data_IF_288582234012
#
_entry.id   IF_288582234012
#
_cell.length_a   1.000
_cell.length_b   1.000
_cell.length_c   1.000
_cell.angle_alpha   90.00
_cell.angle_beta   90.00
_cell.angle_gamma   90.00
#
_symmetry.space_group_name_H-M   'P 1'
#
loop_
_entity.id
_entity.type
_entity.pdbx_description
1 polymer ?
#
# COMPACT_ATOMS: atom_id res chain seq x y z
N UNK A 1 1.46 -5.69 2.92
CA UNK A 1 2.70 -4.49 3.18
C UNK A 1 3.51 -5.63 4.13
N UNK A 2 4.96 -6.46 3.70
CA UNK A 2 5.57 -7.01 4.71
C UNK A 2 6.87 -6.73 5.05
N UNK A 3 7.30 -7.54 6.38
CA UNK A 3 8.54 -7.13 7.42
C UNK A 3 8.97 -8.79 7.22
N UNK A 4 10.32 -8.25 7.07
CA UNK A 4 10.95 -9.31 7.81
C UNK A 4 11.41 -9.42 9.29
N UNK A 5 10.90 -10.81 9.77
CA UNK A 5 11.02 -10.91 11.32
C UNK A 5 12.80 -11.22 11.68
N UNK A 6 13.51 -10.37 12.12
CA UNK A 6 14.70 -10.25 13.04
C UNK A 6 15.14 -11.30 14.29
N UNK A 7 15.12 -12.07 14.33
CA UNK A 7 15.31 -12.80 15.49
C UNK A 7 15.24 -14.73 15.65
N UNK A 8 15.09 -15.45 16.14
CA UNK A 8 15.53 -16.71 16.45
C UNK A 8 14.48 -17.56 15.32
N UNK A 9 13.19 -16.97 14.99
CA UNK A 9 12.19 -17.12 14.11
C UNK A 9 12.75 -16.34 12.57
N UNK A 10 13.40 -16.94 11.42
CA UNK A 10 13.24 -16.84 10.20
C UNK A 10 11.71 -16.48 9.97
N UNK A 11 11.67 -15.59 9.42
CA UNK A 11 9.79 -15.29 8.12
C UNK A 11 10.02 -13.91 8.19
N UNK A 12 8.81 -13.77 7.50
CA UNK A 12 7.99 -12.96 7.55
C UNK A 12 7.07 -12.20 8.10
N UNK A 13 6.28 -10.97 8.07
CA UNK A 13 4.61 -10.83 8.85
C UNK A 13 4.42 -10.23 7.41
N UNK A 14 3.00 -10.53 6.70
CA UNK A 14 2.23 -10.05 5.91
C UNK A 14 0.97 -8.79 7.04
N UNK A 15 1.24 -8.14 6.88
CA UNK A 15 0.25 -6.93 7.30
C UNK A 15 -0.06 -6.39 6.36
N UNK A 16 -1.89 -6.47 6.77
CA UNK A 16 -2.84 -5.85 6.00
C UNK A 16 -3.19 -4.59 7.34
N UNK A 17 -3.81 -3.47 6.65
CA UNK A 17 -4.51 -2.38 7.39
C UNK A 17 -5.92 -2.18 6.72
N UNK A 18 -7.13 -2.17 6.70
CA UNK A 18 -8.11 -1.94 6.12
C UNK A 18 -8.57 -0.29 7.05
N UNK A 19 -9.15 0.42 5.76
CA UNK A 19 -10.19 1.46 6.45
C UNK A 19 -11.50 1.20 7.33
N UNK A 20 -11.79 0.07 7.45
CA UNK A 20 -12.92 -0.24 8.32
C UNK A 20 -11.75 -1.66 9.56
N UNK A 21 -12.55 -1.72 10.64
CA UNK A 21 -11.98 -2.51 11.91
C UNK A 21 -11.63 -3.20 11.88
N UNK A 22 -10.21 -3.72 12.39
CA UNK A 22 -9.53 -4.79 12.75
C UNK A 22 -8.76 -5.94 11.56
N UNK A 23 -7.52 -5.63 11.43
CA UNK A 23 -6.90 -6.99 11.87
C UNK A 23 -5.22 -7.35 10.65
N UNK A 24 -4.65 -8.22 11.63
CA UNK A 24 -3.21 -8.12 10.65
C UNK A 24 -2.96 -9.76 10.81
N UNK A 25 -1.99 -10.90 10.10
CA UNK A 25 -1.61 -11.61 9.86
C UNK A 25 -0.17 -11.96 9.74
N UNK A 26 0.52 -13.29 9.59
CA UNK A 26 1.57 -13.35 9.91
C UNK A 26 1.79 -14.90 8.73
N UNK A 27 3.28 -14.49 7.97
CA UNK A 27 3.25 -15.86 6.79
C UNK A 27 4.42 -15.95 6.48
N UNK A 28 5.03 -16.93 6.76
CA UNK A 28 6.99 -17.46 6.25
C UNK A 28 7.15 -16.95 5.18
N UNK A 29 6.77 -16.61 4.41
CA UNK A 29 8.14 -16.76 3.01
C UNK A 29 7.12 -15.56 2.09
N UNK A 30 7.79 -14.57 1.24
CA UNK A 30 7.09 -13.39 0.28
C UNK A 30 7.24 -14.56 -1.07
N UNK A 31 6.10 -15.18 -1.27
CA UNK A 31 5.21 -16.58 -2.61
C UNK A 31 3.81 -16.21 -2.94
N UNK A 32 3.91 -16.34 -4.15
CA UNK A 32 2.62 -16.34 -4.69
C UNK A 32 1.44 -17.06 -3.99
N UNK A 33 1.87 -18.27 -3.23
CA UNK A 33 1.02 -19.78 -2.65
C UNK A 33 0.26 -19.01 -1.56
N UNK A 34 1.53 -17.62 -0.27
CA UNK A 34 1.58 -17.74 0.63
C UNK A 34 0.84 -16.30 1.20
N UNK A 35 0.98 -15.38 -0.06
CA UNK A 35 -0.06 -14.02 -0.34
C UNK A 35 -1.70 -14.67 -0.78
N UNK A 36 -1.50 -15.89 -1.82
CA UNK A 36 -3.12 -16.50 -1.76
C UNK A 36 -4.06 -16.73 -0.90
N UNK A 37 -2.82 -17.51 -0.29
CA UNK A 37 -3.60 -18.19 1.21
C UNK A 37 -4.23 -16.76 1.85
N UNK A 38 -3.02 -16.24 2.37
CA UNK A 38 -3.23 -14.72 3.34
C UNK A 38 -4.55 -13.72 2.67
N UNK A 39 -5.07 -14.02 1.23
CA UNK A 39 -6.13 -12.90 0.70
C UNK A 39 -7.22 -14.37 0.76
N UNK A 40 -7.47 -15.70 0.81
CA UNK A 40 -8.57 -16.63 1.05
C UNK A 40 -8.47 -16.31 2.37
N UNK A 41 -7.82 -16.12 3.37
CA UNK A 41 -8.79 -16.05 4.53
C UNK A 41 -8.79 -14.46 5.09
N UNK A 42 -8.58 -13.66 4.42
CA UNK A 42 -8.86 -11.94 4.66
C UNK A 42 -9.95 -12.12 3.78
N UNK A 43 -10.06 -12.65 2.70
CA UNK A 43 -11.86 -12.47 1.83
C UNK A 43 -12.71 -12.92 2.27
N UNK A 44 -12.59 -14.00 2.95
CA UNK A 44 -13.59 -14.92 3.99
C UNK A 44 -14.22 -14.31 5.54
N UNK A 45 -12.67 -13.61 6.16
CA UNK A 45 -13.26 -13.02 7.69
C UNK A 45 -13.77 -11.70 6.99
N UNK A 46 -13.49 -10.89 6.17
CA UNK A 46 -14.07 -9.65 5.89
C UNK A 46 -15.36 -10.04 4.88
N UNK A 47 -15.57 -10.69 4.36
CA UNK A 47 -16.75 -10.95 3.42
C UNK A 47 -16.46 -10.58 2.22
N UNK A 48 -15.19 -10.22 1.81
CA UNK A 48 -14.70 -9.54 0.29
C UNK A 48 -15.51 -10.04 -0.84
N UNK A 49 -15.97 -11.34 -0.84
CA UNK A 49 -16.70 -11.73 -2.42
C UNK A 49 -15.43 -12.02 -2.91
N UNK A 50 -15.76 -11.57 -4.78
CA UNK A 50 -15.11 -11.35 -5.98
C UNK A 50 -13.79 -10.21 -5.63
N UNK A 51 -14.57 -9.13 -4.49
CA UNK A 51 -13.53 -7.68 -4.24
C UNK A 51 -14.46 -7.04 -5.23
N UNK A 52 -15.71 -6.89 -5.36
CA UNK A 52 -16.45 -5.91 -5.99
C UNK A 52 -16.48 -4.95 -4.85
N UNK A 53 -16.43 -3.52 -5.31
CA UNK A 53 -16.45 -2.03 -4.31
C UNK A 53 -15.61 -2.26 -3.45
N UNK A 54 -14.37 -3.13 -3.87
CA UNK A 54 -13.20 -2.33 -2.49
C UNK A 54 -12.08 -2.12 -3.31
N UNK A 55 -10.99 -1.54 -2.93
CA UNK A 55 -9.64 -1.51 -3.42
C UNK A 55 -8.51 -1.96 -2.27
N UNK A 56 -7.72 -2.68 -3.12
CA UNK A 56 -6.13 -2.71 -2.92
C UNK A 56 -5.13 -1.67 -2.97
N UNK A 57 -4.45 -1.39 -2.11
CA UNK A 57 -3.76 -0.45 -2.27
C UNK A 57 -2.38 -1.42 -2.26
N UNK A 58 -1.02 -2.08 -2.82
CA UNK A 58 -0.45 -2.56 -2.51
C UNK A 58 1.12 -1.75 -2.91
N UNK A 59 2.39 -2.20 -2.30
CA UNK A 59 3.78 -2.18 -2.95
C UNK A 59 3.71 -3.37 -4.51
N UNK A 60 4.97 -2.76 -5.19
CA UNK A 60 4.91 -3.87 -6.38
C UNK A 60 5.56 -5.12 -6.49
N UNK A 61 4.68 -5.76 -5.51
CA UNK A 61 5.15 -6.89 -5.28
C UNK A 61 4.35 -8.10 -6.11
N UNK A 62 4.98 -8.30 -7.15
CA UNK A 62 4.67 -9.58 -7.94
C UNK A 62 4.01 -10.59 -7.52
N UNK A 63 4.48 -11.35 -6.51
CA UNK A 63 3.42 -12.17 -5.99
C UNK A 63 2.48 -11.82 -5.80
N UNK A 64 2.13 -10.60 -4.94
CA UNK A 64 0.82 -10.12 -4.42
C UNK A 64 -0.08 -9.80 -5.23
N UNK A 65 0.38 -9.17 -6.39
CA UNK A 65 -0.83 -8.81 -7.70
C UNK A 65 -1.17 -9.83 -8.57
N UNK A 66 -0.53 -10.68 -8.45
CA UNK A 66 -0.72 -12.67 -9.25
C UNK A 66 -2.00 -12.85 -8.21
N UNK A 67 -1.66 -12.92 -7.11
CA UNK A 67 -2.43 -13.44 -6.02
C UNK A 67 -3.82 -12.75 -5.57
N UNK A 68 -3.55 -11.47 -5.92
CA UNK A 68 -5.15 -10.81 -6.27
C UNK A 68 -5.82 -10.81 -6.96
N UNK A 69 -5.24 -11.06 -8.23
CA UNK A 69 -6.19 -11.37 -9.37
C UNK A 69 -6.98 -12.21 -9.51
N UNK A 70 -6.04 -13.50 -8.65
CA UNK A 70 -6.70 -14.89 -8.43
C UNK A 70 -8.09 -15.14 -7.31
N UNK A 71 -7.61 -14.16 -6.46
CA UNK A 71 -9.02 -13.96 -5.22
C UNK A 71 -9.70 -13.17 -5.51
N UNK A 72 -9.58 -12.12 -5.92
CA UNK A 72 -10.12 -10.98 -5.71
C UNK A 72 -9.99 -10.54 -7.31
N UNK A 73 -11.23 -10.98 -7.98
CA UNK A 73 -10.73 -10.57 -9.55
C UNK A 73 -11.57 -9.45 -10.12
N UNK A 74 -12.38 -8.89 -9.21
CA UNK A 74 -12.93 -7.41 -9.55
C UNK A 74 -12.86 -6.46 -8.85
N UNK A 75 -11.14 -6.49 -7.66
CA UNK A 75 -10.73 -5.33 -6.72
C UNK A 75 -10.53 -4.49 -7.86
N UNK A 76 -10.64 -3.28 -7.40
CA UNK A 76 -9.69 -2.28 -8.05
C UNK A 76 -7.87 -2.26 -6.74
N UNK A 77 -7.11 -2.53 -8.14
CA UNK A 77 -5.85 -3.16 -7.64
C UNK A 77 -5.29 -1.71 -7.62
N UNK A 78 -4.74 -0.79 -6.81
CA UNK A 78 -3.54 0.27 -7.21
C UNK A 78 -2.32 -0.24 -6.37
N UNK A 79 -1.12 1.08 -7.20
CA UNK A 79 0.26 0.87 -6.56
C UNK A 79 0.13 1.70 -5.65
N UNK A 80 0.78 1.77 -4.37
CA UNK A 80 0.99 2.79 -4.00
C UNK A 80 1.92 4.01 -4.31
N UNK A 81 1.66 5.08 -4.74
CA UNK A 81 2.82 6.08 -5.26
C UNK A 81 3.74 6.34 -4.28
N UNK A 82 3.77 6.15 -3.30
CA UNK A 82 4.71 6.16 -2.63
C UNK A 82 5.98 5.40 -2.67
N UNK A 83 5.36 3.94 -2.65
CA UNK A 83 6.55 3.40 -3.16
C UNK A 83 7.55 3.44 -4.45
N UNK A 84 6.37 3.96 -5.57
CA UNK A 84 7.01 4.36 -6.76
C UNK A 84 7.38 6.03 -6.88
N UNK A 85 7.07 6.53 -5.99
CA UNK A 85 8.31 8.06 -5.50
C UNK A 85 9.60 7.06 -5.03
N UNK A 86 9.61 6.41 -4.23
CA UNK A 86 10.97 5.81 -3.42
C UNK A 86 11.84 5.26 -4.42
N UNK A 87 11.04 4.68 -5.61
CA UNK A 87 12.21 4.12 -6.54
C UNK A 87 12.00 5.18 -7.30
N UNK A 88 11.63 5.85 -7.71
CA UNK A 88 11.69 7.00 -8.84
C UNK A 88 13.14 8.13 -8.45
N UNK A 89 12.95 8.36 -6.84
CA UNK A 89 13.94 9.43 -6.28
C UNK A 89 15.09 8.56 -6.04
N UNK A 90 15.56 7.02 -6.55
CA UNK A 90 16.77 6.56 -6.16
C UNK A 90 17.44 7.14 -7.65
N UNK A 91 16.98 7.57 -8.69
CA UNK A 91 17.65 7.92 -9.73
C UNK A 91 17.50 9.22 -10.23
N UNK A 92 16.26 9.82 -9.86
CA UNK A 92 15.64 11.02 -9.98
C UNK A 92 15.57 12.07 -8.37
N UNK A 93 16.58 12.30 -8.69
CA UNK A 93 16.82 13.51 -7.37
C UNK A 93 16.66 14.65 -7.11
N UNK A 94 15.54 15.44 -6.26
CA UNK A 94 15.58 17.09 -5.70
C UNK A 94 14.02 17.33 -5.77
N UNK A 95 14.02 18.42 -5.05
CA UNK A 95 12.95 18.68 -4.68
C UNK A 95 12.00 19.34 -5.92
N UNK A 96 12.22 19.38 -6.98
CA UNK A 96 11.42 19.78 -8.49
C UNK A 96 10.87 18.07 -8.95
N UNK A 97 11.53 17.35 -8.80
CA UNK A 97 11.24 15.53 -9.35
C UNK A 97 10.19 15.40 -8.36
N UNK A 98 10.05 15.67 -7.17
CA UNK A 98 9.43 15.58 -6.28
C UNK A 98 7.94 16.17 -6.26
N UNK A 99 7.99 17.45 -6.75
CA UNK A 99 6.59 18.14 -6.93
C UNK A 99 5.95 17.74 -7.71
N UNK A 100 6.88 17.84 -9.07
CA UNK A 100 6.60 17.20 -10.21
C UNK A 100 5.73 15.52 -9.92
N UNK A 101 6.29 14.56 -9.70
CA UNK A 101 5.95 13.17 -9.21
C UNK A 101 4.94 13.57 -8.54
N UNK A 102 4.48 14.01 -7.17
CA UNK A 102 3.45 14.09 -6.53
C UNK A 102 2.28 15.35 -6.98
N UNK A 103 2.57 16.20 -8.17
CA UNK A 103 1.39 16.72 -8.98
C UNK A 103 0.71 16.08 -9.61
N UNK A 104 1.42 14.73 -10.21
CA UNK A 104 0.83 14.02 -11.37
C UNK A 104 0.01 12.65 -11.01
N UNK A 105 0.43 12.48 -9.45
CA UNK A 105 -0.07 11.56 -8.81
C UNK A 105 -1.75 11.88 -8.75
N UNK A 106 -1.42 12.90 -8.30
CA UNK A 106 -2.64 13.63 -6.98
C UNK A 106 -3.44 14.14 -8.70
N UNK A 107 -3.02 14.18 -9.57
CA UNK A 107 -3.88 14.61 -10.67
C UNK A 107 -5.60 14.42 -10.67
N UNK A 108 -6.21 14.52 -10.44
CA UNK A 108 -7.75 14.00 -10.69
C UNK A 108 -8.19 14.14 -11.97
N UNK A 109 -8.12 14.56 -13.15
CA UNK A 109 -8.16 14.51 -14.23
C UNK A 109 -7.29 14.41 -15.53
N UNK A 110 -7.86 13.54 -15.79
CA UNK A 110 -6.83 12.69 -17.29
C UNK A 110 -5.79 14.11 -18.31
N UNK A 111 -6.88 15.02 -18.50
CA UNK A 111 -6.04 15.72 -18.85
C UNK A 111 -4.87 16.84 -18.28
N UNK A 112 -5.26 17.07 -17.08
CA UNK A 112 -4.39 17.32 -16.02
C UNK A 112 -2.95 16.62 -16.04
N UNK A 113 -3.20 15.40 -15.62
CA UNK A 113 -2.15 13.99 -15.50
C UNK A 113 -1.17 14.55 -16.94
N UNK A 114 -1.67 14.80 -18.28
CA UNK A 114 -1.15 14.07 -19.40
C UNK A 114 0.29 15.88 -19.42
N UNK A 115 -0.94 16.83 -19.11
CA UNK A 115 0.17 18.00 -18.81
C UNK A 115 0.81 17.45 -17.63
N UNK A 116 0.93 17.37 -16.49
CA UNK A 116 2.07 17.03 -15.51
C UNK A 116 2.98 16.28 -15.83
N UNK A 117 2.64 15.16 -17.03
CA UNK A 117 3.67 14.32 -17.49
C UNK A 117 4.52 15.27 -18.48
N UNK A 118 4.08 15.88 -19.53
CA UNK A 118 5.20 16.62 -20.33
C UNK A 118 5.63 17.73 -19.53
N UNK A 119 5.37 18.25 -18.47
CA UNK A 119 5.75 18.79 -17.61
C UNK A 119 7.22 17.91 -17.85
N UNK A 120 7.28 17.03 -17.01
CA UNK A 120 8.45 15.66 -17.09
C UNK A 120 8.87 15.78 -17.77
N UNK A 121 8.55 15.60 -18.76
CA UNK A 121 9.54 14.80 -20.35
C UNK A 121 10.58 15.81 -20.66
N UNK A 122 9.45 17.65 -20.90
CA UNK A 122 10.60 18.80 -21.14
C UNK A 122 11.92 18.79 -19.82
N UNK A 123 11.60 18.27 -18.12
CA UNK A 123 12.59 18.33 -17.64
C UNK A 123 13.95 17.54 -18.01
N UNK A 124 13.29 16.48 -18.26
CA UNK A 124 13.76 14.90 -18.33
C UNK A 124 13.11 13.37 -19.33
N UNK A 125 13.22 13.49 -19.89
CA UNK A 125 13.06 12.44 -20.88
C UNK A 125 12.64 10.98 -20.21
N UNK A 126 13.96 10.70 -19.77
CA UNK A 126 14.10 9.35 -18.91
C UNK A 126 13.20 9.17 -17.87
N UNK A 127 13.28 10.43 -17.00
CA UNK A 127 11.95 10.03 -15.72
C UNK A 127 10.34 10.21 -16.38
N UNK A 128 9.78 10.76 -17.55
CA UNK A 128 8.69 10.43 -18.10
C UNK A 128 8.95 9.02 -18.35
N UNK A 129 9.54 8.55 -18.85
CA UNK A 129 9.54 6.66 -19.62
C UNK A 129 9.87 5.95 -18.71
N UNK A 130 10.75 6.58 -17.44
CA UNK A 130 10.45 5.49 -16.14
C UNK A 130 8.78 5.53 -15.57
N UNK A 131 8.26 6.37 -15.02
CA UNK A 131 6.99 6.89 -14.80
C UNK A 131 5.94 5.96 -15.89
N UNK A 132 5.77 5.99 -17.27
CA UNK A 132 5.54 5.75 -18.21
C UNK A 132 5.51 3.94 -18.31
N UNK A 133 6.35 3.93 -17.50
CA UNK A 133 6.51 2.23 -17.46
C UNK A 133 6.01 1.73 -16.51
N UNK A 134 5.57 2.27 -15.27
CA UNK A 134 4.78 1.76 -13.99
C UNK A 134 3.03 2.23 -14.39
N UNK A 135 2.60 2.11 -15.62
CA UNK A 135 1.12 1.99 -15.73
C UNK A 135 0.70 3.14 -14.81
N UNK A 136 0.57 4.29 -15.37
CA UNK A 136 0.04 5.37 -14.52
C UNK A 136 -1.80 5.16 -13.93
N UNK A 137 -2.37 4.04 -14.68
CA UNK A 137 -3.83 4.14 -14.53
C UNK A 137 -3.98 3.11 -13.31
N UNK A 138 -2.63 2.79 -12.43
CA UNK A 138 -2.57 2.33 -11.29
C UNK A 138 -1.93 2.93 -10.00
N UNK A 139 -1.49 4.28 -10.56
CA UNK A 139 -0.92 5.26 -9.52
C UNK A 139 -1.55 6.58 -9.51
N UNK A 140 -1.97 7.01 -10.46
CA UNK A 140 -2.29 8.24 -10.28
C UNK A 140 -4.42 8.56 -10.63
N UNK A 141 -4.42 9.16 -9.47
CA UNK A 141 -6.03 9.34 -8.98
C UNK A 141 -6.84 9.67 -10.03
N UNK A 142 -6.25 10.06 -11.37
CA UNK A 142 -7.15 10.49 -12.72
C UNK A 142 -7.62 9.37 -13.33
N UNK A 143 -7.34 8.21 -12.46
CA UNK A 143 -8.01 6.92 -13.85
C UNK A 143 -8.48 5.98 -12.59
N UNK A 144 -8.75 6.33 -11.42
CA UNK A 144 -9.10 5.64 -10.66
C UNK A 144 -10.68 5.69 -10.30
N UNK A 145 -11.59 4.24 -10.07
CA UNK A 145 -12.68 4.22 -10.46
C UNK A 145 -13.59 5.63 -9.46
N UNK A 146 -14.47 5.99 -9.71
CA UNK A 146 -15.22 7.17 -9.01
C UNK A 146 -15.87 6.35 -8.17
N UNK A 147 -16.57 5.24 -8.75
CA UNK A 147 -17.92 4.40 -7.22
C UNK A 147 -17.27 3.97 -6.17
N UNK A 148 -16.27 3.58 -6.24
CA UNK A 148 -15.58 3.74 -4.50
C UNK A 148 -14.91 4.49 -4.07
N UNK A 149 -15.38 5.29 -3.02
CA UNK A 149 -14.81 6.54 -2.46
C UNK A 149 -13.80 6.18 -1.48
N UNK A 150 -12.57 6.70 -2.22
CA UNK A 150 -11.35 6.50 -1.72
C UNK A 150 -10.39 7.44 -2.57
N UNK A 151 -9.89 8.55 -1.36
CA UNK A 151 -9.06 9.18 -2.78
C UNK A 151 -7.72 8.64 -1.83
N UNK A 152 -7.32 7.74 -1.51
CA UNK A 152 -5.98 7.23 -0.87
C UNK A 152 -5.24 7.01 -2.36
N UNK A 153 -4.15 8.07 -2.33
CA UNK A 153 -2.63 6.98 -3.66
C UNK A 153 -2.20 6.74 -2.67
N UNK A 154 -2.01 6.55 -1.52
CA UNK A 154 -0.54 6.15 -0.91
C UNK A 154 -0.96 5.53 0.91
N UNK A 155 -0.06 4.23 0.89
CA UNK A 155 -0.40 3.45 1.91
C UNK A 155 0.62 4.14 3.44
N UNK A 156 -0.02 5.33 3.58
CA UNK A 156 0.34 6.21 4.90
C UNK A 156 -0.07 5.04 6.16
N UNK A 157 -1.04 4.61 6.29
CA UNK A 157 -1.60 3.96 7.78
C UNK A 157 -0.57 2.70 8.05
N UNK A 158 -0.34 1.96 6.53
CA UNK A 158 0.46 0.90 6.43
C UNK A 158 2.36 1.42 6.81
N UNK A 159 2.62 2.44 6.44
CA UNK A 159 3.81 2.94 6.86
C UNK A 159 4.02 3.15 8.18
N UNK A 160 2.92 3.97 8.36
CA UNK A 160 3.07 4.27 10.32
C UNK A 160 2.96 2.79 11.11
N UNK A 161 2.58 1.93 10.84
CA UNK A 161 2.64 0.68 11.07
C UNK A 161 3.83 -0.10 11.36
N UNK A 162 4.47 -0.08 10.29
CA UNK A 162 5.63 -0.51 9.90
C UNK A 162 6.85 0.10 10.65
N UNK A 163 6.76 1.36 10.79
CA UNK A 163 7.95 2.22 11.74
C UNK A 163 7.83 1.86 12.96
N UNK A 164 6.37 1.14 13.72
CA UNK A 164 6.57 1.15 14.62
C UNK A 164 6.73 -0.54 15.12
N UNK A 165 6.56 -1.63 13.75
CA UNK A 165 6.55 -2.98 14.31
C UNK A 165 8.15 -3.36 14.17
N UNK A 166 8.75 -2.24 13.41
CA UNK A 166 10.53 -2.62 13.22
C UNK A 166 11.17 -2.64 14.11
N UNK A 167 10.51 -2.29 15.39
CA UNK A 167 11.33 -2.56 17.12
C UNK A 167 10.94 -3.60 17.76
N UNK A 168 9.04 -3.55 17.62
CA UNK A 168 8.97 -4.89 18.02
C UNK A 168 9.37 -6.41 17.50
N UNK A 169 9.53 -6.41 15.86
CA UNK A 169 9.99 -7.56 15.33
C UNK A 169 11.51 -8.18 15.72
N UNK A 170 12.32 -7.34 16.44
CA UNK A 170 13.44 -7.75 17.22
C UNK A 170 13.47 -8.68 18.48
N UNK A 171 12.04 -8.52 19.03
CA UNK A 171 11.71 -9.65 19.86
C UNK A 171 11.44 -10.94 19.70
N UNK A 172 11.10 -11.70 20.64
CA UNK A 172 10.88 -13.29 20.44
C UNK A 172 8.94 -12.88 20.42
N UNK A 173 8.40 -14.09 19.53
CA UNK A 173 6.88 -13.59 19.15
C UNK A 173 5.97 -12.97 20.05
N UNK A 174 5.97 -13.54 20.94
CA UNK A 174 5.06 -12.81 22.27
C UNK A 174 5.17 -12.13 22.64
N UNK A 175 6.39 -11.26 22.50
CA UNK A 175 6.69 -10.26 22.83
C UNK A 175 6.42 -8.62 21.60
N UNK A 176 6.32 -9.31 20.17
CA UNK A 176 6.06 -8.71 19.04
C UNK A 176 4.65 -8.84 19.31
N UNK A 177 3.90 -9.74 19.79
CA UNK A 177 1.89 -9.71 19.62
C UNK A 177 1.92 -8.89 20.69
N UNK A 178 2.19 -8.82 21.84
CA UNK A 178 2.16 -7.77 22.85
C UNK A 178 2.15 -6.62 22.85
N UNK A 179 3.18 -6.11 21.71
CA UNK A 179 3.79 -4.74 21.15
C UNK A 179 2.52 -4.50 20.50
N UNK A 180 2.11 -5.16 19.11
CA UNK A 180 1.18 -4.77 18.70
C UNK A 180 -0.42 -4.44 19.20
N UNK A 181 -0.63 -5.56 20.16
CA UNK A 181 -1.88 -5.46 20.86
C UNK A 181 -1.93 -3.77 21.55
N UNK A 182 -0.71 -3.82 22.40
CA UNK A 182 -0.60 -2.29 23.09
C UNK A 182 -0.43 -1.64 22.12
N UNK A 183 -0.54 -0.94 20.69
CA UNK A 183 -0.28 -0.49 19.98
C UNK A 183 -1.95 -0.38 19.71
N UNK A 184 -2.76 -1.39 19.30
CA UNK A 184 -3.87 -1.24 18.66
C UNK A 184 -5.01 -1.10 19.55
N UNK A 185 -4.54 -1.17 20.87
CA UNK A 185 -5.65 -0.82 22.24
C UNK A 185 -5.16 0.90 22.40
N UNK A 186 -4.35 1.75 22.14
CA UNK A 186 -4.12 3.09 22.35
C UNK A 186 -4.50 3.43 21.01
N UNK A 187 -4.24 3.20 20.03
CA UNK A 187 -5.56 3.52 18.37
C UNK A 187 -6.63 3.53 18.79
N UNK A 188 -7.35 2.48 19.25
CA UNK A 188 -9.11 2.50 19.47
C UNK A 188 -9.17 2.86 20.57
N UNK A 189 -8.41 3.72 21.73
CA UNK A 189 -8.83 4.58 22.69
C UNK A 189 -8.73 6.03 21.88
N UNK A 190 -7.59 6.68 21.32
CA UNK A 190 -7.20 7.75 20.71
C UNK A 190 -8.96 7.90 19.35
N UNK A 191 -9.09 7.13 18.80
CA UNK A 191 -10.03 6.86 17.82
C UNK A 191 -11.52 7.05 18.43
N UNK A 192 -11.80 6.54 19.40
CA UNK A 192 -12.97 7.16 19.98
C UNK A 192 -13.00 8.16 20.69
N UNK A 193 -11.80 8.91 21.61
CA UNK A 193 -11.65 10.10 21.66
C UNK A 193 -12.07 11.14 20.94
N UNK A 194 -11.85 10.99 19.53
CA UNK A 194 -12.25 12.22 18.60
C UNK A 194 -13.61 11.65 17.68
N UNK A 195 -14.15 10.79 18.10
CA UNK A 195 -15.75 11.05 17.82
C UNK A 195 -16.55 11.22 18.76
N UNK A 196 -16.06 11.65 19.73
CA UNK A 196 -16.70 12.60 21.21
C UNK A 196 -16.98 14.20 21.04
N UNK A 197 -15.71 14.39 20.15
CA UNK A 197 -15.92 15.80 19.62
C UNK A 197 -16.50 16.40 18.15
#
# INVERSE_FOLDING_TARGET
>A
MYLFLKGACKGELLTTIGRDANNQAVADIENKANWKWFLELLTKDLNLQDGGGFIVISDQHKGLLEATKEVLPNVEHRQCARHIYANFRKTYTGVEFKNMFWAASFSTVESEFLRKMDDIKEVNYSAYEHLLARHPQTWCMAYFRTEVACEAVENGIAECFNAIILDARKKPLLGLFEEIRFYMMDRFYHMLQKEEK
#
